data_IF_882893934953
#
_entry.id   IF_882893934953
#
_cell.length_a   1.000
_cell.length_b   1.000
_cell.length_c   1.000
_cell.angle_alpha   90.00
_cell.angle_beta   90.00
_cell.angle_gamma   90.00
#
_symmetry.space_group_name_H-M   'P 1'
#
loop_
_entity.id
_entity.type
_entity.pdbx_description
1 polymer ?
#
# COMPACT_ATOMS: atom_id res chain seq x y z
N UNK A 1 -2.46 -7.72 7.70
CA UNK A 1 -2.36 -6.94 8.00
C UNK A 1 -3.52 -5.31 7.41
N UNK A 2 -4.28 -4.58 8.11
CA UNK A 2 -5.00 -3.68 7.43
C UNK A 2 -4.34 -2.42 7.68
N UNK A 3 -3.44 -1.64 6.64
CA UNK A 3 -2.65 -0.40 6.43
C UNK A 3 -3.56 0.85 6.63
N UNK A 4 -4.70 0.90 5.51
CA UNK A 4 -5.90 1.74 5.48
C UNK A 4 -7.01 0.79 5.32
N UNK A 5 -8.35 1.92 5.28
CA UNK A 5 -9.43 1.44 4.82
C UNK A 5 -9.52 0.65 3.86
N UNK A 6 -8.40 1.04 2.70
CA UNK A 6 -8.51 0.64 1.34
C UNK A 6 -7.45 -0.31 0.91
N UNK A 7 -6.62 -0.54 1.74
CA UNK A 7 -5.47 -1.07 1.55
C UNK A 7 -4.89 -1.95 2.69
N UNK A 8 -5.11 -2.89 2.24
CA UNK A 8 -4.16 -4.66 3.09
C UNK A 8 -2.57 -4.96 2.51
N UNK A 9 -2.35 -5.82 3.52
CA UNK A 9 -1.30 -6.10 3.40
C UNK A 9 -0.98 -7.76 3.66
N UNK A 10 -0.85 -8.99 3.02
CA UNK A 10 -0.66 -10.06 3.96
C UNK A 10 0.57 -10.81 3.04
N UNK A 11 0.78 -11.58 4.21
CA UNK A 11 2.40 -12.66 4.34
C UNK A 11 1.41 -13.71 3.67
N UNK A 12 1.00 -14.41 2.43
CA UNK A 12 1.01 -15.75 2.04
C UNK A 12 1.92 -17.13 2.62
N UNK A 13 1.61 -18.24 2.21
CA UNK A 13 2.37 -19.01 1.93
C UNK A 13 4.14 -18.86 1.36
N UNK A 14 5.19 -19.64 2.26
CA UNK A 14 6.46 -19.37 1.25
C UNK A 14 6.75 -18.21 1.62
N UNK A 15 6.20 -17.03 2.47
CA UNK A 15 6.56 -15.76 2.40
C UNK A 15 6.59 -14.89 1.51
N UNK A 16 5.47 -15.08 0.18
CA UNK A 16 5.60 -14.18 -0.79
C UNK A 16 4.48 -12.94 -0.08
N UNK A 17 4.55 -12.06 -0.35
CA UNK A 17 3.62 -10.41 0.10
C UNK A 17 2.86 -10.62 -0.77
N UNK A 18 1.41 -9.97 -0.33
CA UNK A 18 0.96 -9.82 -1.09
C UNK A 18 0.36 -8.50 -0.84
N UNK A 19 -0.28 -7.17 -1.79
CA UNK A 19 -0.51 -6.10 -1.23
C UNK A 19 -1.95 -5.86 -2.13
N UNK A 20 -2.60 -5.58 -1.36
CA UNK A 20 -3.91 -5.14 -2.16
C UNK A 20 -4.75 -4.05 -1.51
N UNK A 21 -4.45 -2.82 -2.95
CA UNK A 21 -5.64 -1.71 -2.29
C UNK A 21 -6.22 -1.00 -3.35
N UNK A 22 -7.19 0.14 -3.25
CA UNK A 22 -7.54 0.50 -4.33
C UNK A 22 -6.98 2.64 -4.37
N UNK A 23 -7.01 2.39 -5.89
CA UNK A 23 -6.21 4.25 -5.89
C UNK A 23 -7.75 5.12 -5.85
N UNK A 24 -8.44 5.99 -4.94
CA UNK A 24 -9.11 7.08 -4.88
C UNK A 24 -8.95 8.10 -5.67
N UNK A 25 -8.71 8.13 -7.30
CA UNK A 25 -8.73 9.02 -8.36
C UNK A 25 -10.04 9.17 -8.38
N UNK A 26 -10.62 10.30 -7.96
CA UNK A 26 -11.66 10.90 -8.05
C UNK A 26 -11.68 11.46 -9.58
N UNK A 27 -12.17 10.43 -10.69
CA UNK A 27 -11.94 10.67 -11.94
C UNK A 27 -13.18 11.87 -12.44
N UNK A 28 -13.60 12.87 -11.72
CA UNK A 28 -13.73 14.37 -11.97
C UNK A 28 -13.87 15.14 -11.32
N UNK A 29 -13.01 15.18 -10.45
CA UNK A 29 -12.04 16.18 -9.74
C UNK A 29 -11.06 17.07 -10.83
N UNK A 30 -11.37 17.75 -11.26
CA UNK A 30 -10.39 18.86 -11.95
C UNK A 30 -9.94 19.85 -10.99
N UNK A 31 -10.67 19.71 -9.84
CA UNK A 31 -9.91 20.95 -8.73
C UNK A 31 -9.61 19.46 -7.47
N UNK A 32 -8.73 20.24 -6.42
CA UNK A 32 -7.64 19.84 -5.84
C UNK A 32 -7.89 20.70 -4.52
N UNK A 33 -8.61 20.37 -3.28
CA UNK A 33 -8.45 20.97 -2.23
C UNK A 33 -7.59 21.49 -1.63
N UNK A 34 -6.76 22.24 -1.39
CA UNK A 34 -5.58 21.87 -0.01
C UNK A 34 -5.22 23.30 0.62
N UNK A 35 -5.08 23.49 1.51
CA UNK A 35 -4.90 24.45 2.96
C UNK A 35 -6.16 26.01 2.42
N UNK A 36 -7.09 25.45 2.43
CA UNK A 36 -8.52 25.75 2.22
C UNK A 36 -8.35 26.50 0.96
N UNK A 37 -7.89 26.19 -0.20
CA UNK A 37 -7.39 27.05 -1.59
C UNK A 37 -8.06 25.76 -2.45
N UNK A 38 -8.46 25.96 -3.42
CA UNK A 38 -9.25 25.50 -4.28
C UNK A 38 -8.15 25.63 -6.03
N UNK A 39 -7.58 24.16 -6.18
CA UNK A 39 -6.21 24.47 -7.42
C UNK A 39 -7.29 23.46 -8.55
N UNK A 40 -7.87 24.42 -9.85
CA UNK A 40 -7.87 23.34 -11.05
C UNK A 40 -6.37 23.02 -11.91
N UNK A 41 -6.94 21.62 -11.96
CA UNK A 41 -5.94 20.77 -12.58
C UNK A 41 -5.78 21.25 -13.98
N UNK A 42 -4.82 21.39 -14.44
CA UNK A 42 -4.64 21.95 -16.23
C UNK A 42 -3.96 20.60 -16.88
N UNK A 43 -3.53 19.68 -16.64
CA UNK A 43 -2.84 18.31 -17.38
C UNK A 43 -3.64 17.19 -16.12
N UNK A 44 -4.22 16.17 -16.67
CA UNK A 44 -4.89 14.68 -15.97
C UNK A 44 -3.90 13.27 -16.64
N UNK A 45 -2.86 13.59 -16.31
CA UNK A 45 -1.51 12.38 -16.26
C UNK A 45 -1.92 11.55 -15.07
N UNK A 46 -2.80 11.23 -14.68
CA UNK A 46 -3.35 10.52 -13.10
C UNK A 46 -3.53 9.38 -13.72
N UNK A 47 -3.47 8.30 -12.77
CA UNK A 47 -3.43 6.60 -13.25
C UNK A 47 -4.79 6.69 -13.07
N UNK A 48 -5.75 5.96 -13.27
CA UNK A 48 -7.65 5.45 -13.11
C UNK A 48 -7.21 5.21 -12.06
N UNK A 49 -8.74 5.78 -11.37
CA UNK A 49 -8.70 5.21 -10.33
C UNK A 49 -9.27 3.40 -10.06
N UNK A 50 -8.68 2.80 -9.69
CA UNK A 50 -9.21 1.08 -9.20
C UNK A 50 -7.97 0.49 -8.37
N UNK A 51 -8.42 -0.99 -8.08
CA UNK A 51 -8.00 -1.73 -7.68
C UNK A 51 -6.35 -2.16 -7.94
N UNK A 52 -5.75 -2.50 -7.37
CA UNK A 52 -3.93 -2.83 -7.86
C UNK A 52 -3.89 -3.82 -6.53
N UNK A 53 -2.97 -4.99 -7.18
CA UNK A 53 -2.32 -5.90 -6.70
C UNK A 53 -0.73 -6.39 -6.97
N UNK A 54 -0.20 -6.00 -5.78
CA UNK A 54 1.67 -6.12 -5.79
C UNK A 54 1.98 -7.15 -5.20
N UNK A 55 2.83 -7.91 -5.90
CA UNK A 55 3.14 -9.42 -5.21
C UNK A 55 4.50 -9.16 -5.32
N UNK A 56 5.40 -9.85 -4.44
CA UNK A 56 6.79 -10.35 -4.31
C UNK A 56 7.07 -11.49 -3.10
N UNK A 57 8.02 -11.86 -3.68
CA UNK A 57 8.78 -13.17 -2.87
C UNK A 57 9.89 -12.45 -1.69
N UNK A 58 9.64 -12.99 -0.26
CA UNK A 58 11.12 -12.30 0.37
C UNK A 58 12.47 -13.43 -0.13
N UNK A 59 13.06 -13.34 0.53
CA UNK A 59 14.58 -14.37 0.10
C UNK A 59 14.84 -15.23 1.43
N UNK A 60 13.73 -15.45 2.24
CA UNK A 60 13.22 -16.58 3.53
C UNK A 60 12.12 -16.33 3.89
N UNK A 61 12.26 -17.41 4.91
CA UNK A 61 10.89 -17.57 6.09
C UNK A 61 11.18 -16.46 6.86
N UNK A 62 9.45 -16.19 6.71
CA UNK A 62 9.64 -15.13 7.51
C UNK A 62 7.74 -15.32 8.56
N UNK A 63 8.16 -14.61 9.94
CA UNK A 63 6.63 -14.69 11.27
C UNK A 63 5.99 -13.94 10.57
N UNK A 64 4.51 -14.33 10.18
CA UNK A 64 3.14 -13.89 10.04
C UNK A 64 2.76 -13.04 11.15
N UNK A 65 3.18 -13.38 12.15
CA UNK A 65 2.16 -12.76 13.77
C UNK A 65 3.15 -11.37 13.40
N UNK A 66 4.58 -11.54 13.27
CA UNK A 66 4.87 -9.71 13.54
C UNK A 66 4.83 -9.08 12.15
N UNK A 67 3.96 -9.11 11.11
CA UNK A 67 3.93 -8.09 10.54
C UNK A 67 3.02 -6.37 10.86
N UNK A 68 3.83 -5.59 10.76
CA UNK A 68 3.61 -4.16 10.92
C UNK A 68 4.05 -3.41 9.99
N UNK A 69 2.87 -2.39 9.85
CA UNK A 69 3.17 -1.56 8.33
C UNK A 69 2.74 -0.16 8.87
N UNK A 70 2.96 0.63 8.19
CA UNK A 70 2.37 1.69 7.72
C UNK A 70 2.20 2.34 6.49
N UNK A 71 1.26 3.12 6.76
CA UNK A 71 0.88 4.03 4.86
C UNK A 71 0.94 5.60 5.73
N UNK A 72 1.86 6.39 5.55
CA UNK A 72 2.17 7.30 5.51
C UNK A 72 1.72 8.17 5.30
N UNK A 73 1.52 9.88 5.62
CA UNK A 73 0.84 10.78 4.99
C UNK A 73 1.40 11.37 3.74
N UNK A 74 2.57 11.13 3.77
CA UNK A 74 3.59 11.09 2.50
C UNK A 74 3.37 9.97 1.35
N UNK A 75 2.66 9.27 1.30
CA UNK A 75 1.78 8.38 0.39
C UNK A 75 3.06 7.17 0.17
N UNK A 76 3.84 7.10 1.14
CA UNK A 76 5.15 5.60 1.40
C UNK A 76 3.82 5.12 2.18
N UNK A 77 3.81 3.26 1.85
CA UNK A 77 3.73 2.47 2.07
C UNK A 77 4.64 1.41 2.80
N UNK A 78 4.95 1.32 4.08
CA UNK A 78 6.29 0.43 4.72
C UNK A 78 5.71 -0.67 5.49
N UNK A 79 6.50 -1.69 5.34
CA UNK A 79 6.40 -2.65 6.15
C UNK A 79 7.35 -3.77 6.39
N UNK A 80 7.66 -4.04 8.04
CA UNK A 80 8.51 -4.24 8.75
C UNK A 80 7.84 -6.17 9.40
N UNK A 81 8.82 -7.12 8.78
CA UNK A 81 8.73 -8.62 9.05
C UNK A 81 9.47 -8.73 9.80
N UNK A 82 9.27 -9.76 10.47
CA UNK A 82 10.67 -10.55 11.19
C UNK A 82 11.55 -11.82 10.73
N UNK A 83 12.42 -12.39 10.63
CA UNK A 83 13.07 -13.14 9.91
C UNK A 83 12.59 -14.73 10.89
N UNK A 84 12.29 -15.41 10.45
CA UNK A 84 12.54 -16.90 11.34
C UNK A 84 13.68 -17.31 10.90
N UNK A 85 14.42 -17.82 11.82
CA UNK A 85 15.62 -18.52 11.95
C UNK A 85 14.87 -20.02 12.88
N UNK A 86 15.35 -21.61 11.86
CA UNK A 86 15.64 -22.11 12.10
C UNK A 86 16.90 -22.76 13.60
N UNK A 87 16.91 -22.96 14.80
CA UNK A 87 17.92 -23.43 15.24
C UNK A 87 18.23 -25.26 14.87
N UNK A 88 19.62 -25.70 14.47
CA UNK A 88 19.76 -26.53 14.24
C UNK A 88 19.73 -27.39 15.42
#
# INVERSE_FOLDING_TARGET
>A
MNLTKDCSCEIELDSKILIKGTTTTTTEEKTVCKYNQVFKMLSHNLCPPGHFTISFQLPGPVSNEELNGNFGSDGVLEGVVKKVYYKD
#
